data_IF_922034816015
#
_entry.id   IF_922034816015
#
_cell.length_a   1.000
_cell.length_b   1.000
_cell.length_c   1.000
_cell.angle_alpha   90.00
_cell.angle_beta   90.00
_cell.angle_gamma   90.00
#
_symmetry.space_group_name_H-M   'P 1'
#
loop_
_entity.id
_entity.type
_entity.pdbx_description
1 polymer ?
#
# COMPACT_ATOMS: atom_id res chain seq x y z
N UNK A 1 20.09 6.88 -22.97
CA UNK A 1 18.89 7.21 -23.32
C UNK A 1 18.00 6.51 -23.61
N UNK A 2 18.20 5.28 -24.02
CA UNK A 2 17.03 3.88 -24.02
C UNK A 2 16.70 3.37 -22.68
N UNK A 3 17.13 3.26 -21.54
CA UNK A 3 17.13 2.94 -20.16
C UNK A 3 15.87 4.28 -19.76
N UNK A 4 16.31 5.46 -20.14
CA UNK A 4 15.30 6.73 -19.40
C UNK A 4 14.17 6.68 -19.75
N UNK A 5 14.07 6.08 -21.51
CA UNK A 5 12.63 5.94 -22.47
C UNK A 5 12.02 4.67 -21.70
N UNK A 6 12.68 4.07 -21.25
CA UNK A 6 12.04 2.56 -20.82
C UNK A 6 11.23 2.42 -19.34
N UNK A 7 12.66 3.96 -18.79
CA UNK A 7 11.64 3.94 -17.17
C UNK A 7 10.49 4.69 -17.21
N UNK A 8 10.41 6.03 -18.01
CA UNK A 8 9.68 6.93 -18.05
C UNK A 8 8.14 5.99 -18.93
N UNK A 9 7.74 5.23 -19.36
CA UNK A 9 7.02 4.44 -19.92
C UNK A 9 6.67 3.67 -19.36
N UNK A 10 7.30 2.87 -18.15
CA UNK A 10 6.95 1.61 -16.80
C UNK A 10 5.73 2.61 -16.14
N UNK A 11 7.01 3.92 -15.65
CA UNK A 11 6.03 4.84 -14.99
C UNK A 11 4.79 5.62 -15.14
N UNK A 12 4.86 5.73 -16.37
CA UNK A 12 3.29 6.19 -16.83
C UNK A 12 1.98 4.82 -17.08
N UNK A 13 2.91 3.92 -17.34
CA UNK A 13 1.92 2.50 -17.37
C UNK A 13 1.33 2.69 -15.73
N UNK A 14 2.53 2.01 -15.09
CA UNK A 14 1.80 1.48 -13.40
C UNK A 14 1.38 3.04 -13.00
N UNK A 15 1.53 3.96 -13.22
CA UNK A 15 0.56 5.68 -12.35
C UNK A 15 -0.91 5.46 -13.10
N UNK A 16 -0.89 5.18 -13.90
CA UNK A 16 -2.27 5.23 -15.13
C UNK A 16 -3.34 4.25 -14.30
N UNK A 17 -2.86 3.23 -14.56
CA UNK A 17 -3.29 1.64 -14.27
C UNK A 17 -3.68 2.24 -12.22
N UNK A 18 -2.57 2.51 -12.11
CA UNK A 18 -3.24 2.64 -10.00
C UNK A 18 -4.09 3.89 -9.68
N UNK A 19 -3.74 4.82 -10.48
CA UNK A 19 -4.51 6.35 -9.75
C UNK A 19 -4.99 7.21 -11.21
N UNK A 20 -4.76 6.49 -12.39
CA UNK A 20 -5.76 7.41 -13.21
C UNK A 20 -4.77 8.95 -13.40
N UNK A 21 -3.84 8.86 -13.50
CA UNK A 21 -2.74 10.42 -13.14
C UNK A 21 -1.69 10.35 -14.04
N UNK A 22 -1.26 11.02 -14.66
CA UNK A 22 0.38 10.95 -15.43
C UNK A 22 1.03 12.05 -15.05
N UNK A 23 1.83 11.53 -14.58
CA UNK A 23 2.83 12.37 -13.56
C UNK A 23 4.24 12.86 -14.68
N UNK A 24 4.53 14.18 -15.19
CA UNK A 24 5.29 14.31 -15.89
C UNK A 24 6.59 14.29 -15.18
N UNK A 25 7.40 13.41 -15.33
CA UNK A 25 8.74 13.50 -14.61
C UNK A 25 9.69 14.24 -16.23
N UNK A 26 10.29 15.38 -15.15
CA UNK A 26 11.50 16.57 -15.94
C UNK A 26 12.71 15.96 -15.31
N UNK A 27 13.47 15.36 -16.04
CA UNK A 27 15.10 15.31 -16.05
C UNK A 27 15.83 16.18 -16.22
N UNK A 28 16.87 16.72 -15.11
CA UNK A 28 17.13 17.87 -15.74
C UNK A 28 18.78 16.96 -16.40
N UNK A 29 19.19 17.73 -17.16
CA UNK A 29 20.31 17.48 -17.93
C UNK A 29 21.08 16.81 -17.33
N UNK A 30 22.05 17.26 -16.02
CA UNK A 30 23.24 17.60 -15.25
C UNK A 30 23.34 17.08 -14.18
N UNK A 31 22.31 16.36 -13.93
CA UNK A 31 22.17 15.64 -12.58
C UNK A 31 21.45 14.23 -12.74
N UNK A 32 21.66 13.40 -13.65
CA UNK A 32 20.71 12.06 -14.61
C UNK A 32 20.92 11.48 -13.92
N UNK A 33 22.29 10.82 -13.13
CA UNK A 33 22.35 9.25 -12.39
C UNK A 33 21.45 9.15 -11.02
N UNK A 34 21.81 10.45 -10.49
CA UNK A 34 21.23 10.22 -8.79
C UNK A 34 19.66 10.77 -9.52
N UNK A 35 19.59 11.56 -9.74
CA UNK A 35 17.76 11.70 -10.41
C UNK A 35 17.24 10.12 -10.83
N UNK A 36 18.46 9.72 -11.21
CA UNK A 36 17.59 7.84 -11.74
C UNK A 36 16.96 6.94 -10.61
N UNK A 37 18.24 6.88 -9.60
CA UNK A 37 18.18 6.28 -8.41
C UNK A 37 17.29 6.83 -7.10
N UNK A 38 17.19 7.97 -7.20
CA UNK A 38 15.82 8.67 -6.61
C UNK A 38 14.45 7.89 -7.09
N UNK A 39 14.38 8.21 -8.34
CA UNK A 39 13.31 8.24 -8.88
C UNK A 39 12.48 6.70 -8.74
N UNK A 40 13.98 5.26 -9.34
CA UNK A 40 13.34 4.19 -9.04
C UNK A 40 13.30 3.84 -7.52
N UNK A 41 13.93 4.30 -6.34
CA UNK A 41 13.89 4.01 -5.13
C UNK A 41 12.54 4.70 -4.46
N UNK A 42 11.73 5.78 -4.98
CA UNK A 42 10.84 6.19 -5.21
C UNK A 42 9.80 5.14 -5.96
N UNK A 43 9.89 4.64 -6.94
CA UNK A 43 8.64 4.25 -7.63
C UNK A 43 8.67 2.32 -6.88
N UNK A 44 9.94 2.00 -6.63
CA UNK A 44 10.21 0.74 -5.93
C UNK A 44 9.05 1.03 -4.69
N UNK A 45 9.37 2.03 -3.49
CA UNK A 45 8.42 2.21 -2.53
C UNK A 45 6.74 2.65 -2.83
N UNK A 46 6.62 3.04 -4.12
CA UNK A 46 5.20 2.94 -4.33
C UNK A 46 4.28 1.78 -4.33
N UNK A 47 5.29 0.96 -5.10
CA UNK A 47 4.77 -0.60 -5.55
C UNK A 47 5.14 -1.39 -4.36
N UNK A 48 6.03 -1.15 -3.47
CA UNK A 48 5.96 -1.99 -2.19
C UNK A 48 4.11 -1.45 -1.18
N UNK A 49 3.71 -0.41 -1.27
CA UNK A 49 3.59 0.36 -0.33
C UNK A 49 1.69 -0.18 -0.36
N UNK A 50 1.77 -0.30 -2.42
CA UNK A 50 0.76 -0.66 -2.76
C UNK A 50 0.60 -2.25 -2.55
N UNK A 51 1.82 -3.17 -2.78
CA UNK A 51 1.70 -4.66 -2.98
C UNK A 51 1.52 -5.47 -1.69
N UNK A 52 1.18 -4.82 -0.64
CA UNK A 52 1.17 -5.60 0.79
C UNK A 52 -0.44 -5.72 1.17
N UNK A 53 -1.21 -5.54 0.64
CA UNK A 53 -2.57 -6.08 0.77
C UNK A 53 -2.40 -7.22 0.29
N UNK A 54 -3.13 -8.18 1.38
CA UNK A 54 -3.30 -9.83 1.37
C UNK A 54 -4.84 -9.37 1.13
N UNK A 55 -5.34 -10.32 0.07
CA UNK A 55 -6.76 -10.30 -0.19
C UNK A 55 -6.83 -11.45 0.68
N UNK A 56 -8.31 -11.49 1.67
CA UNK A 56 -8.93 -12.45 2.72
C UNK A 56 -9.26 -13.84 2.18
N UNK A 57 -9.21 -13.79 0.74
CA UNK A 57 -9.86 -15.00 0.13
C UNK A 57 -7.98 -15.90 -0.09
N UNK A 58 -6.61 -15.27 -0.08
CA UNK A 58 -5.55 -16.09 -0.13
C UNK A 58 -5.32 -16.48 1.48
N UNK A 59 -5.29 -15.59 2.52
CA UNK A 59 -5.25 -16.12 3.73
C UNK A 59 -6.02 -14.88 4.93
N UNK A 60 -6.35 -15.53 5.78
CA UNK A 60 -6.52 -14.54 7.33
C UNK A 60 -5.42 -14.23 7.77
N UNK A 61 -5.28 -12.91 8.75
CA UNK A 61 -4.34 -12.68 9.58
C UNK A 61 -4.19 -14.18 10.74
N UNK A 62 -3.24 -13.72 11.72
CA UNK A 62 -3.42 -14.66 12.64
C UNK A 62 -5.04 -14.60 13.83
N UNK A 63 -5.46 -15.21 14.26
CA UNK A 63 -6.31 -14.71 15.81
C UNK A 63 -5.73 -13.67 15.94
N UNK A 64 -6.60 -12.87 16.49
CA UNK A 64 -5.80 -11.42 17.27
C UNK A 64 -4.88 -10.33 16.95
N UNK A 65 -3.81 -10.44 15.95
CA UNK A 65 -3.26 -10.22 14.88
C UNK A 65 -3.63 -8.68 14.69
N UNK A 66 -3.35 -7.56 15.20
CA UNK A 66 -3.65 -6.27 14.79
C UNK A 66 -3.44 -5.64 13.54
N UNK A 67 -3.98 -5.77 12.45
CA UNK A 67 -4.01 -5.33 11.20
C UNK A 67 -4.50 -4.07 10.71
N UNK A 68 -4.27 -3.61 9.72
CA UNK A 68 -5.16 -2.84 8.80
C UNK A 68 -6.16 -3.77 7.81
N UNK A 69 -7.25 -3.23 7.81
CA UNK A 69 -8.48 -4.19 6.65
C UNK A 69 -9.08 -3.15 5.78
N UNK A 70 -9.23 -3.67 4.71
CA UNK A 70 -10.04 -2.88 3.76
C UNK A 70 -11.39 -3.51 3.24
N UNK A 71 -12.19 -2.95 3.41
CA UNK A 71 -13.58 -3.55 2.63
C UNK A 71 -13.60 -2.42 0.94
N UNK A 72 -14.35 -3.24 0.46
CA UNK A 72 -14.36 -1.99 -0.97
C UNK A 72 -14.48 -0.29 -1.09
N UNK A 73 -14.73 0.44 -0.07
CA UNK A 73 -14.75 2.14 0.37
C UNK A 73 -13.92 2.37 1.65
N UNK A 74 -13.62 1.41 2.49
CA UNK A 74 -12.84 2.15 3.77
C UNK A 74 -11.55 1.21 3.94
N UNK A 75 -11.13 1.78 4.47
CA UNK A 75 -9.71 0.99 5.43
C UNK A 75 -10.12 1.49 6.69
N UNK A 76 -9.56 0.48 7.97
CA UNK A 76 -9.89 0.49 8.92
C UNK A 76 -8.48 -0.31 9.65
N UNK A 77 -9.04 -0.07 11.08
CA UNK A 77 -7.55 -1.37 12.13
C UNK A 77 -9.03 -1.98 12.61
N UNK A 78 -8.27 -3.45 12.60
CA UNK A 78 -8.78 -4.41 13.67
C UNK A 78 -7.65 -5.67 13.82
N UNK A 79 -8.78 -7.01 14.25
CA UNK A 79 -8.37 -8.32 14.22
C UNK A 79 -9.72 -9.13 13.99
N UNK A 80 -8.87 -10.44 13.73
CA UNK A 80 -9.85 -11.71 13.59
C UNK A 80 -9.73 -12.41 15.02
N UNK A 81 -10.98 -12.44 15.57
CA UNK A 81 -10.84 -13.52 17.08
C UNK A 81 -10.79 -14.85 16.83
N UNK A 82 -11.11 -15.49 17.49
CA UNK A 82 -10.94 -17.21 17.65
C UNK A 82 -11.70 -18.41 16.62
N UNK A 83 -13.25 -17.28 16.85
CA UNK A 83 -14.24 -17.86 15.91
C UNK A 83 -14.52 -17.09 14.08
N UNK A 84 -13.11 -16.43 13.79
CA UNK A 84 -13.04 -16.13 12.66
C UNK A 84 -13.83 -14.67 11.74
N UNK A 85 -14.25 -14.22 13.21
CA UNK A 85 -14.96 -12.97 12.98
C UNK A 85 -14.09 -11.42 12.88
N UNK A 86 -14.30 -10.99 12.39
CA UNK A 86 -13.57 -9.39 12.77
C UNK A 86 -14.44 -8.41 13.07
N UNK A 87 -12.84 -8.00 14.12
CA UNK A 87 -13.61 -7.54 15.16
C UNK A 87 -12.73 -6.06 15.34
N UNK A 88 -12.84 -5.09 16.65
CA UNK A 88 -12.39 -3.69 16.94
C UNK A 88 -13.17 -3.39 17.95
N UNK A 89 -12.10 -3.72 19.50
CA UNK A 89 -12.97 -2.84 21.02
C UNK A 89 -14.03 -4.04 21.10
N UNK A 90 -14.55 -5.50 20.87
CA UNK A 90 -15.75 -5.76 20.93
C UNK A 90 -17.38 -5.64 19.70
N UNK A 91 -16.58 -4.63 18.83
CA UNK A 91 -17.83 -4.95 17.39
C UNK A 91 -17.36 -5.27 16.52
N UNK A 92 -18.03 -6.16 15.83
CA UNK A 92 -18.14 -6.92 14.95
C UNK A 92 -18.23 -6.13 13.68
N UNK A 93 -17.49 -6.00 12.90
CA UNK A 93 -16.69 -5.22 12.01
C UNK A 93 -17.61 -5.54 10.68
N UNK A 94 -17.59 -7.05 10.06
CA UNK A 94 -18.24 -7.28 8.94
C UNK A 94 -20.55 -6.05 9.34
N UNK A 95 -20.68 -6.31 10.33
CA UNK A 95 -21.74 -5.39 10.38
C UNK A 95 -21.91 -4.30 10.25
N UNK A 96 -20.81 -3.42 10.50
CA UNK A 96 -20.34 -2.05 10.54
C UNK A 96 -19.89 -1.37 8.98
N UNK A 97 -19.25 -2.10 8.33
CA UNK A 97 -18.19 -1.90 7.40
C UNK A 97 -18.24 -2.81 5.88
N UNK A 98 -19.36 -3.66 6.40
CA UNK A 98 -19.39 -5.12 5.00
C UNK A 98 -18.15 -5.85 5.03
N UNK A 99 -18.31 -6.48 4.03
CA UNK A 99 -16.96 -7.70 3.77
C UNK A 99 -15.67 -6.74 3.38
N UNK A 100 -15.09 -7.79 4.47
CA UNK A 100 -13.33 -7.51 4.68
C UNK A 100 -12.43 -8.34 3.58
N UNK A 101 -12.25 -7.20 2.11
CA UNK A 101 -11.61 -8.22 1.50
C UNK A 101 -10.04 -8.27 1.23
N UNK A 102 -9.57 -7.54 2.15
CA UNK A 102 -8.34 -7.30 2.47
C UNK A 102 -7.33 -6.87 3.37
N UNK A 103 -6.35 -7.28 4.10
CA UNK A 103 -5.69 -6.74 4.76
C UNK A 103 -4.11 -6.64 4.85
N UNK A 104 -3.42 -5.61 5.60
CA UNK A 104 -2.16 -5.68 5.80
C UNK A 104 -1.74 -5.92 7.28
N UNK A 105 -0.20 -5.98 7.50
CA UNK A 105 0.04 -5.74 8.58
C UNK A 105 0.50 -4.57 8.82
N UNK A 106 0.48 -3.85 10.65
CA UNK A 106 0.27 -2.81 11.33
C UNK A 106 1.74 -2.60 10.49
N UNK A 107 2.13 -1.28 10.35
CA UNK A 107 3.49 -0.65 10.38
C UNK A 107 3.68 -0.28 11.61
N UNK A 108 5.09 -0.62 12.37
CA UNK A 108 5.42 -0.03 13.40
C UNK A 108 5.09 0.89 13.89
N UNK A 109 5.11 1.13 15.32
CA UNK A 109 4.50 2.36 16.10
C UNK A 109 4.73 3.88 15.27
N UNK A 110 4.58 5.23 15.18
CA UNK A 110 5.31 5.81 14.81
C UNK A 110 6.22 6.63 16.21
N UNK A 111 7.27 6.48 16.15
CA UNK A 111 7.96 7.57 17.51
C UNK A 111 8.19 8.82 17.20
N UNK A 112 7.81 9.69 17.70
CA UNK A 112 7.82 11.15 17.78
C UNK A 112 9.44 11.53 18.24
N UNK A 113 10.45 12.29 17.01
CA UNK A 113 11.91 12.62 17.10
C UNK A 113 11.56 13.52 18.50
N UNK A 114 11.90 13.17 19.33
CA UNK A 114 12.08 14.41 20.29
C UNK A 114 13.30 14.93 20.21
N UNK A 115 13.45 15.88 19.88
CA UNK A 115 14.73 16.79 19.76
C UNK A 115 15.31 17.09 21.96
#
# INVERSE_FOLDING_TARGET
>A
MREVQNTIEILNRVLGDLYSTSIKVIVPKKEKEEAHVAISAAIEALIEANENWIPCSERLPESGERVLFSTETFVGEGFIDLSGEWRRDGLLLGKLYGDIIAWRPLSKPYKELIE
#
